data_IF_516989172015
#
_entry.id   IF_516989172015
#
_cell.length_a   1.000
_cell.length_b   1.000
_cell.length_c   1.000
_cell.angle_alpha   90.00
_cell.angle_beta   90.00
_cell.angle_gamma   90.00
#
_symmetry.space_group_name_H-M   'P 1'
#
loop_
_entity.id
_entity.type
_entity.pdbx_description
1 polymer ?
#
# COMPACT_ATOMS: atom_id res chain seq x y z
N UNK A 1 4.06 -5.52 -11.69
CA UNK A 1 2.81 -5.88 -10.77
C UNK A 1 1.84 -5.53 -11.28
N UNK A 2 0.64 -7.00 -11.34
CA UNK A 2 -1.16 -6.93 -11.84
C UNK A 2 -1.30 -5.13 -11.43
N UNK A 3 -1.14 -5.02 -10.22
CA UNK A 3 -1.82 -3.27 -9.41
C UNK A 3 -1.58 -2.46 -10.46
N UNK A 4 -0.05 -2.50 -10.50
CA UNK A 4 0.46 -0.92 -11.23
C UNK A 4 -0.07 -0.74 -12.25
N UNK A 5 -0.30 -2.33 -13.34
CA UNK A 5 -0.99 -2.14 -14.78
C UNK A 5 -2.52 -2.04 -14.93
N UNK A 6 -3.02 -2.53 -13.44
CA UNK A 6 -4.58 -2.21 -13.55
C UNK A 6 -5.04 -0.61 -13.04
N UNK A 7 -4.02 -0.44 -12.32
CA UNK A 7 -4.85 0.95 -11.42
C UNK A 7 -4.08 1.95 -12.11
N UNK A 8 -2.43 1.97 -13.13
CA UNK A 8 -2.12 3.17 -13.46
C UNK A 8 -1.61 4.07 -12.64
N UNK A 9 -1.93 5.34 -13.27
CA UNK A 9 -1.21 6.51 -12.00
C UNK A 9 -2.81 7.25 -11.87
N UNK A 10 -3.93 7.29 -12.01
CA UNK A 10 -4.94 7.45 -11.70
C UNK A 10 -5.60 6.56 -10.03
N UNK A 11 -4.97 6.30 -9.47
CA UNK A 11 -5.73 5.47 -7.84
C UNK A 11 -5.10 6.61 -7.38
N UNK A 12 -5.89 6.66 -5.85
CA UNK A 12 -5.73 7.58 -4.52
C UNK A 12 -4.85 6.27 -3.95
N UNK A 13 -4.07 7.17 -2.32
CA UNK A 13 -3.53 6.44 -1.57
C UNK A 13 -4.67 5.43 -0.84
N UNK A 14 -5.36 5.76 -0.16
CA UNK A 14 -6.52 4.79 0.46
C UNK A 14 -6.78 3.65 -0.70
N UNK A 15 -6.82 3.25 -1.90
CA UNK A 15 -7.29 2.17 -2.22
C UNK A 15 -6.01 1.37 -2.24
N UNK A 16 -4.63 1.72 -2.54
CA UNK A 16 -3.42 1.11 -2.70
C UNK A 16 -2.90 0.57 -1.13
N UNK A 17 -3.57 1.25 -0.33
CA UNK A 17 -3.42 0.94 1.22
C UNK A 17 -4.31 -0.45 1.50
N UNK A 18 -5.59 -0.01 1.04
CA UNK A 18 -6.80 -1.43 1.27
C UNK A 18 -6.25 -2.75 0.56
N UNK A 19 -5.58 -1.93 -1.05
CA UNK A 19 -5.30 -3.53 -1.73
C UNK A 19 -4.37 -4.30 -0.75
N UNK A 20 -3.10 -3.49 -0.60
CA UNK A 20 -2.09 -3.71 0.50
C UNK A 20 -2.52 -4.47 1.70
N UNK A 21 -3.41 -4.28 2.76
CA UNK A 21 -4.17 -4.41 3.75
C UNK A 21 -4.25 -6.03 3.12
N UNK A 22 -5.33 -6.36 2.47
CA UNK A 22 -5.69 -7.40 1.79
C UNK A 22 -4.22 -8.55 1.88
N UNK A 23 -3.92 -8.45 0.43
CA UNK A 23 -2.97 -9.07 0.58
C UNK A 23 -2.06 -9.32 1.40
N UNK A 24 -1.62 -8.16 2.33
CA UNK A 24 -0.70 -8.85 3.52
C UNK A 24 -1.77 -9.51 4.64
N UNK A 25 -3.21 -9.83 5.01
CA UNK A 25 -4.06 -10.47 5.42
C UNK A 25 -3.76 -11.88 4.82
N UNK A 26 -3.81 -12.00 3.48
CA UNK A 26 -3.87 -13.63 2.88
C UNK A 26 -2.26 -13.55 3.26
N UNK A 27 -1.42 -13.08 2.96
CA UNK A 27 0.09 -13.84 3.33
C UNK A 27 0.18 -14.14 4.57
N UNK A 28 -0.67 -13.30 5.79
CA UNK A 28 -0.32 -13.77 7.21
C UNK A 28 -1.09 -15.09 7.65
N UNK A 29 -2.08 -15.22 6.78
CA UNK A 29 -3.07 -16.57 6.37
C UNK A 29 -2.40 -17.87 6.52
N UNK A 30 -1.59 -17.16 5.24
CA UNK A 30 -0.54 -19.04 4.63
C UNK A 30 1.03 -18.58 5.01
N UNK A 31 1.62 -18.40 6.09
CA UNK A 31 2.84 -17.62 6.28
C UNK A 31 3.43 -19.25 6.49
N UNK A 32 2.31 -20.11 6.98
CA UNK A 32 3.46 -21.25 7.34
C UNK A 32 2.83 -22.40 6.07
N UNK A 33 2.30 -21.95 5.14
CA UNK A 33 2.00 -22.91 4.40
C UNK A 33 3.84 -23.11 3.22
N UNK A 34 4.33 -24.36 3.11
CA UNK A 34 5.08 -24.56 1.88
C UNK A 34 5.06 -23.78 0.54
N UNK A 35 3.90 -23.70 0.11
CA UNK A 35 3.48 -23.80 -1.65
C UNK A 35 3.40 -22.39 -1.23
N UNK A 36 3.48 -21.11 -2.84
CA UNK A 36 3.15 -20.27 -2.65
C UNK A 36 2.03 -19.98 -2.80
N UNK A 37 0.89 -18.76 -2.04
CA UNK A 37 -0.27 -18.37 -2.61
C UNK A 37 -0.37 -18.20 -3.86
N UNK A 38 -1.63 -18.93 -4.43
CA UNK A 38 -2.16 -18.41 -5.70
C UNK A 38 -3.49 -17.99 -5.99
N UNK A 39 -3.77 -16.96 -6.34
CA UNK A 39 -5.25 -16.34 -6.55
C UNK A 39 -5.69 -16.56 -8.31
N UNK A 40 -6.77 -16.62 -7.92
CA UNK A 40 -7.60 -16.70 -9.14
C UNK A 40 -8.13 -15.30 -9.65
N UNK A 41 -8.67 -15.40 -11.08
CA UNK A 41 -9.18 -13.98 -11.32
C UNK A 41 -10.36 -13.32 -10.30
N UNK A 42 -11.20 -14.10 -9.88
CA UNK A 42 -12.67 -13.57 -9.25
C UNK A 42 -12.27 -13.09 -8.01
N UNK A 43 -11.29 -13.97 -7.23
CA UNK A 43 -10.54 -13.68 -6.20
C UNK A 43 -9.68 -12.05 -6.34
N UNK A 44 -8.75 -12.03 -7.14
CA UNK A 44 -8.09 -10.54 -7.53
C UNK A 44 -9.54 -9.25 -7.85
N UNK A 45 -9.84 -10.09 -8.84
CA UNK A 45 -11.36 -8.99 -8.91
C UNK A 45 -11.95 -8.38 -7.44
N UNK A 46 -12.67 -9.21 -6.77
CA UNK A 46 -13.14 -8.76 -5.54
C UNK A 46 -12.03 -7.95 -5.13
N UNK A 47 -10.93 -8.37 -4.69
CA UNK A 47 -10.02 -7.50 -3.43
C UNK A 47 -10.04 -6.40 -4.20
N UNK A 48 -9.99 -6.37 -5.84
CA UNK A 48 -9.88 -4.93 -6.25
C UNK A 48 -10.87 -4.09 -6.10
N UNK A 49 -12.08 -4.71 -6.30
CA UNK A 49 -13.15 -4.04 -6.46
C UNK A 49 -13.80 -3.47 -5.14
N UNK A 50 -13.14 -4.37 -3.80
CA UNK A 50 -13.65 -3.99 -2.35
C UNK A 50 -12.72 -2.98 -2.07
N UNK A 51 -11.73 -2.84 -2.29
CA UNK A 51 -10.84 -2.16 -2.02
C UNK A 51 -10.32 -0.31 -2.50
N UNK A 52 -11.96 -0.66 -3.81
CA UNK A 52 -11.97 0.84 -4.21
C UNK A 52 -11.62 1.11 -5.52
N UNK A 53 -11.71 0.48 -6.28
CA UNK A 53 -10.74 0.23 -7.62
C UNK A 53 -12.03 1.02 -8.96
N UNK A 54 -11.83 1.46 -9.42
CA UNK A 54 -12.88 2.01 -10.17
C UNK A 54 -13.51 1.17 -11.14
N UNK A 55 -14.88 1.35 -11.76
CA UNK A 55 -15.29 -0.09 -12.49
C UNK A 55 -14.48 0.58 -13.85
N UNK A 56 -14.01 1.51 -14.20
CA UNK A 56 -13.82 1.82 -15.70
C UNK A 56 -12.13 0.76 -15.65
N UNK A 57 -12.07 1.28 -14.75
CA UNK A 57 -9.78 0.13 -14.49
C UNK A 57 -10.20 -1.20 -14.12
N UNK A 58 -11.59 -1.54 -13.86
CA UNK A 58 -11.84 -3.64 -14.04
C UNK A 58 -11.79 -3.62 -15.61
N UNK A 59 -12.14 -2.89 -16.31
CA UNK A 59 -12.18 -3.66 -17.91
C UNK A 59 -10.89 -3.76 -18.34
N UNK A 60 -9.98 -2.88 -17.72
CA UNK A 60 -8.35 -3.13 -17.61
C UNK A 60 -7.78 -3.94 -17.04
N UNK A 61 -8.26 -3.92 -15.45
CA UNK A 61 -8.08 -5.35 -14.96
C UNK A 61 -8.01 -6.71 -15.29
N UNK A 62 -9.32 -6.60 -16.62
CA UNK A 62 -9.50 -8.10 -17.16
C UNK A 62 -8.36 -8.00 -17.95
N UNK A 63 -8.08 -7.04 -18.73
CA UNK A 63 -6.67 -7.30 -20.18
C UNK A 63 -5.68 -7.68 -19.03
N UNK A 64 -5.58 -7.12 -18.19
CA UNK A 64 -3.78 -7.54 -17.45
C UNK A 64 -3.53 -8.67 -16.66
N UNK A 65 -4.90 -9.33 -16.27
CA UNK A 65 -5.13 -10.56 -15.46
C UNK A 65 -4.68 -11.68 -16.85
N UNK A 66 -5.21 -11.24 -17.92
CA UNK A 66 -5.62 -12.18 -19.08
C UNK A 66 -3.90 -12.58 -19.73
N UNK A 67 -3.11 -11.09 -19.96
CA UNK A 67 -2.23 -10.85 -20.44
C UNK A 67 -0.83 -11.67 -19.30
N UNK A 68 -0.95 -11.60 -18.20
CA UNK A 68 0.09 -11.91 -17.18
C UNK A 68 -0.02 -13.14 -17.19
N UNK A 69 -1.45 -14.35 -16.83
CA UNK A 69 -1.65 -15.16 -16.61
C UNK A 69 -1.49 -16.24 -17.84
N UNK A 70 -1.43 -15.49 -19.24
CA UNK A 70 -1.59 -16.57 -20.12
C UNK A 70 -2.95 -17.49 -20.53
N UNK A 71 -2.65 -18.61 -20.29
CA UNK A 71 -3.78 -19.81 -20.58
C UNK A 71 -3.83 -19.94 -19.14
N UNK A 72 -3.13 -19.76 -17.66
CA UNK A 72 -3.21 -19.78 -16.34
C UNK A 72 -4.25 -19.26 -15.72
N UNK A 73 -5.60 -20.00 -14.86
CA UNK A 73 -6.44 -19.54 -14.33
C UNK A 73 -6.29 -19.14 -13.26
N UNK A 74 -4.88 -18.76 -12.48
CA UNK A 74 -4.93 -17.93 -11.91
C UNK A 74 -3.00 -17.80 -11.64
N UNK A 75 -2.69 -16.72 -10.63
CA UNK A 75 -1.37 -16.19 -10.32
C UNK A 75 -0.84 -16.05 -8.79
N UNK A 76 0.19 -16.38 -9.31
CA UNK A 76 0.86 -16.00 -7.97
C UNK A 76 0.79 -14.85 -6.69
N UNK A 77 0.63 -14.61 -5.72
CA UNK A 77 0.20 -13.28 -5.21
C UNK A 77 0.82 -12.13 -5.32
N UNK A 78 2.15 -12.92 -5.05
CA UNK A 78 3.31 -12.41 -5.57
C UNK A 78 3.40 -11.72 -7.12
N UNK A 79 2.96 -11.87 -7.84
CA UNK A 79 3.14 -11.66 -9.40
C UNK A 79 1.91 -10.61 -9.50
N UNK A 80 0.51 -10.39 -8.45
CA UNK A 80 -0.54 -9.66 -8.47
C UNK A 80 0.14 -8.43 -7.72
N UNK A 81 0.81 -8.56 -6.50
CA UNK A 81 1.11 -7.57 -5.40
C UNK A 81 2.21 -8.19 -4.55
N UNK A 82 3.07 -7.52 -4.35
CA UNK A 82 4.08 -8.11 -3.31
C UNK A 82 3.89 -7.34 -1.75
N UNK A 83 3.19 -7.76 -0.69
CA UNK A 83 2.77 -7.32 0.71
C UNK A 83 3.82 -7.04 1.72
N UNK A 84 4.97 -7.51 1.23
CA UNK A 84 6.12 -7.49 2.56
C UNK A 84 7.15 -6.32 1.86
N UNK A 85 6.61 -5.51 1.36
CA UNK A 85 7.36 -3.74 1.40
C UNK A 85 6.23 -3.35 1.07
N UNK A 86 6.48 -1.94 1.63
CA UNK A 86 5.43 -0.91 1.28
C UNK A 86 6.49 0.64 1.07
N UNK A 87 6.49 1.23 0.23
CA UNK A 87 7.65 1.91 -0.33
C UNK A 87 6.55 3.19 -1.46
N UNK A 88 7.01 4.58 -0.55
CA UNK A 88 6.13 6.05 -1.21
C UNK A 88 7.27 6.36 -1.69
N UNK A 89 7.23 6.80 -3.00
CA UNK A 89 8.24 7.12 -3.43
C UNK A 89 7.70 8.73 -4.45
N UNK A 90 8.62 9.71 -4.03
CA UNK A 90 8.53 10.74 -4.87
C UNK A 90 10.10 11.58 -5.45
N UNK A 91 9.96 12.19 -6.72
CA UNK A 91 11.32 12.56 -7.51
C UNK A 91 12.31 13.27 -6.32
N UNK A 92 12.10 13.51 -4.95
CA UNK A 92 13.33 13.64 -3.97
C UNK A 92 13.23 13.02 -2.66
N UNK A 93 11.86 11.75 -2.72
CA UNK A 93 12.09 11.04 -1.15
C UNK A 93 11.52 10.16 -1.32
N UNK A 94 12.15 9.14 -0.51
CA UNK A 94 11.96 7.84 -0.77
C UNK A 94 11.71 7.38 1.27
N UNK A 95 10.35 6.77 1.25
CA UNK A 95 10.02 5.97 2.50
C UNK A 95 9.63 4.89 1.98
N UNK A 96 10.38 4.00 3.01
CA UNK A 96 9.99 3.08 3.25
C UNK A 96 9.43 2.80 4.72
N UNK A 97 8.02 2.07 4.52
CA UNK A 97 6.84 1.78 5.88
C UNK A 97 7.41 0.12 5.98
N UNK A 98 7.28 -0.20 7.26
CA UNK A 98 6.81 -1.44 7.89
C UNK A 98 5.35 -1.78 7.43
N UNK A 99 5.40 -2.55 6.72
CA UNK A 99 4.32 -3.20 5.26
C UNK A 99 3.05 -3.53 6.69
N UNK A 100 3.15 -3.74 8.17
CA UNK A 100 1.99 -4.03 8.98
C UNK A 100 1.63 -2.50 9.36
N UNK A 101 2.46 -1.51 8.74
CA UNK A 101 2.54 -0.25 9.38
C UNK A 101 1.69 0.67 8.77
N UNK A 102 0.92 0.18 7.82
CA UNK A 102 0.25 1.52 6.83
C UNK A 102 -0.72 2.52 6.76
N UNK A 103 -0.99 2.01 8.32
CA UNK A 103 -1.95 3.12 9.25
C UNK A 103 -1.22 4.17 9.15
N UNK A 104 0.03 4.68 8.99
CA UNK A 104 0.57 5.69 9.70
C UNK A 104 0.76 6.62 8.63
N UNK A 105 0.83 6.26 7.59
CA UNK A 105 1.14 6.61 5.80
C UNK A 105 -0.52 7.85 5.41
N UNK A 106 -0.66 8.89 5.45
CA UNK A 106 -1.91 9.39 4.69
C UNK A 106 -1.33 10.61 3.78
N UNK A 107 -2.00 11.06 2.89
CA UNK A 107 -2.10 12.51 2.36
C UNK A 107 -2.86 12.95 2.52
N UNK A 108 -2.83 14.56 2.85
CA UNK A 108 -3.88 15.29 3.28
C UNK A 108 -3.07 17.00 2.43
N UNK A 109 -4.33 17.35 1.94
CA UNK A 109 -4.18 18.29 1.95
C UNK A 109 -3.80 19.21 2.81
N UNK A 110 -2.75 20.42 2.69
CA UNK A 110 -2.00 21.55 3.71
C UNK A 110 -2.03 22.65 2.99
N UNK A 111 -3.16 23.69 3.62
CA UNK A 111 -2.50 24.93 2.81
C UNK A 111 -2.67 25.54 1.23
N UNK A 112 -3.31 24.54 0.69
CA UNK A 112 -3.38 23.87 -0.55
C UNK A 112 -2.22 23.30 -1.29
N UNK A 113 -1.77 22.74 -0.43
CA UNK A 113 -0.59 21.62 -0.99
C UNK A 113 -0.90 20.23 -0.28
N UNK A 114 -0.41 19.45 -1.40
CA UNK A 114 -0.42 17.60 -1.45
C UNK A 114 0.96 17.75 -0.59
N UNK A 115 0.15 17.15 0.33
CA UNK A 115 1.22 16.43 1.88
C UNK A 115 0.84 14.88 1.88
N UNK A 116 2.84 14.40 1.88
CA UNK A 116 2.13 13.08 2.54
C UNK A 116 2.80 13.29 3.98
N UNK A 117 1.56 13.03 5.14
CA UNK A 117 1.84 12.59 6.62
C UNK A 117 1.82 11.43 7.04
N UNK A 118 3.35 11.25 7.75
CA UNK A 118 3.31 10.33 8.52
C UNK A 118 3.26 10.36 9.99
N UNK A 119 2.55 9.61 10.49
CA UNK A 119 2.48 9.64 12.19
C UNK A 119 3.21 9.21 12.68
N UNK A 120 4.05 9.90 13.83
CA UNK A 120 4.94 9.55 14.51
C UNK A 120 4.39 8.27 15.79
N UNK A 121 4.88 7.06 15.73
CA UNK A 121 5.33 6.06 17.34
C UNK A 121 6.46 5.69 17.81
N UNK A 122 7.12 7.36 18.28
CA UNK A 122 8.16 6.55 19.15
C UNK A 122 9.24 7.70 18.43
N UNK A 123 10.09 7.44 18.43
CA UNK A 123 11.61 8.35 18.20
C UNK A 123 11.82 8.27 16.73
N UNK A 124 12.50 9.73 16.63
CA UNK A 124 12.90 9.69 14.84
C UNK A 124 14.10 9.77 15.09
N UNK A 125 15.10 9.09 14.28
CA UNK A 125 16.16 9.42 13.72
C UNK A 125 16.69 10.10 12.28
N UNK A 126 17.16 10.34 12.65
CA UNK A 126 18.00 11.35 11.45
C UNK A 126 19.64 11.71 11.19
N UNK A 127 19.83 10.25 10.23
CA UNK A 127 21.15 10.16 9.85
C UNK A 127 21.85 9.62 11.42
N UNK A 128 20.99 8.56 11.62
CA UNK A 128 21.82 8.19 12.82
C UNK A 128 21.63 9.03 14.38
N UNK A 129 20.78 9.90 14.10
CA UNK A 129 21.18 10.95 15.02
C UNK A 129 19.46 10.68 15.79
N UNK A 130 18.94 10.85 16.79
CA UNK A 130 17.89 10.51 17.92
C UNK A 130 17.41 12.33 17.76
N UNK A 131 15.93 12.26 17.14
CA UNK A 131 16.08 13.89 17.75
C UNK A 131 14.24 13.84 18.18
N UNK A 132 13.95 14.92 18.79
CA UNK A 132 12.92 15.20 19.37
C UNK A 132 12.09 15.62 18.10
N UNK A 133 10.87 14.98 18.15
CA UNK A 133 9.84 15.28 17.28
C UNK A 133 9.30 16.62 17.46
N UNK A 134 9.03 17.75 17.01
CA UNK A 134 8.30 18.75 16.97
C UNK A 134 7.06 18.71 18.05
N UNK A 135 6.62 19.54 19.00
CA UNK A 135 5.72 19.43 19.88
C UNK A 135 5.48 18.81 21.22
N UNK A 136 7.02 17.33 21.22
CA UNK A 136 6.85 16.39 22.22
C UNK A 136 7.62 17.09 23.67
N UNK A 137 7.11 16.68 24.39
CA UNK A 137 7.75 17.16 25.39
C UNK A 137 6.78 18.69 26.33
N UNK A 138 6.37 18.77 25.29
CA UNK A 138 5.40 20.28 25.46
C UNK A 138 3.94 20.08 26.30
N UNK A 139 4.09 20.17 27.00
CA UNK A 139 2.52 19.41 26.92
C UNK A 139 1.55 20.03 27.69
N UNK A 140 2.36 20.89 26.88
CA UNK A 140 1.90 20.92 27.21
C UNK A 140 1.76 21.94 26.79
N UNK A 141 2.04 22.14 26.78
CA UNK A 141 1.78 23.08 26.00
C UNK A 141 1.25 23.51 25.60
N UNK A 142 0.75 23.29 25.89
CA UNK A 142 0.45 23.57 25.08
C UNK A 142 -0.08 24.28 25.36
N UNK A 143 -0.39 23.77 25.29
CA UNK A 143 -0.67 24.25 25.07
C UNK A 143 -1.32 24.19 24.89
N UNK A 144 -0.90 24.65 25.31
CA UNK A 144 -1.26 24.96 25.48
C UNK A 144 -1.65 25.41 24.88
#
# INVERSE_FOLDING_TARGET
>A
SLVEETLGDSCDIETVKNIHEKMNEIAQEHKEDPEPVVLDKNEVKTIFASSGVANDRMEVFDQCFDATAGEATSLMMTNVYNPRSFEVKTPDVVIKVNPERTDLVNTKLIDGRQCLVIELDGNIEVNGITVRAAGSGDREESEE
#
